data_IF_459538183357
#
_entry.id   IF_459538183357
#
_cell.length_a   1.000
_cell.length_b   1.000
_cell.length_c   1.000
_cell.angle_alpha   90.00
_cell.angle_beta   90.00
_cell.angle_gamma   90.00
#
_symmetry.space_group_name_H-M   'P 1'
#
loop_
_entity.id
_entity.type
_entity.pdbx_description
1 polymer ?
#
# COMPACT_ATOMS: atom_id res chain seq x y z
N UNK A 1 0.26 17.77 6.81
CA UNK A 1 1.04 16.73 7.32
C UNK A 1 2.69 16.94 6.49
N UNK A 2 3.36 16.40 7.27
CA UNK A 2 5.00 16.51 6.68
C UNK A 2 5.02 15.72 5.45
N UNK A 3 5.72 16.48 4.10
CA UNK A 3 5.23 15.40 2.82
C UNK A 3 5.97 13.97 2.61
N UNK A 4 6.81 13.85 3.96
CA UNK A 4 7.91 12.58 4.14
C UNK A 4 7.25 11.98 5.19
N UNK A 5 6.14 12.12 5.03
CA UNK A 5 4.97 10.95 6.08
C UNK A 5 5.72 9.18 5.92
N UNK A 6 6.10 9.23 7.15
CA UNK A 6 6.42 7.19 7.55
C UNK A 6 5.19 7.29 7.85
N UNK A 7 5.52 5.43 8.03
CA UNK A 7 4.30 4.58 8.92
C UNK A 7 4.99 3.84 9.59
N UNK A 8 4.99 4.12 11.13
CA UNK A 8 5.91 2.71 11.63
C UNK A 8 4.72 1.30 11.09
N UNK A 9 5.97 0.40 11.27
CA UNK A 9 5.44 -0.84 10.70
C UNK A 9 6.51 -1.87 11.53
N UNK A 10 6.91 -1.54 12.69
CA UNK A 10 7.53 -2.10 13.42
C UNK A 10 7.33 -1.88 14.81
N UNK A 11 8.28 -2.60 15.83
CA UNK A 11 7.95 -2.34 17.56
C UNK A 11 8.36 -1.10 17.90
N UNK A 12 7.81 -0.37 19.04
CA UNK A 12 8.16 0.53 19.78
C UNK A 12 9.30 0.90 20.15
N UNK A 13 10.21 0.61 19.71
CA UNK A 13 11.63 0.57 20.93
C UNK A 13 12.32 2.09 21.14
N UNK A 14 12.76 2.49 22.44
CA UNK A 14 13.52 3.15 22.66
C UNK A 14 14.82 2.73 22.55
N UNK A 15 15.92 3.52 22.50
CA UNK A 15 16.99 2.84 22.28
C UNK A 15 17.92 2.29 21.40
N UNK A 16 17.09 2.02 20.23
CA UNK A 16 17.56 0.93 19.28
C UNK A 16 18.00 1.84 18.34
N UNK A 17 19.50 0.98 18.19
CA UNK A 17 20.64 1.94 17.36
C UNK A 17 20.30 1.50 15.68
N UNK A 18 18.84 0.18 15.35
CA UNK A 18 19.35 -0.11 13.98
C UNK A 18 17.48 -0.36 13.80
N UNK A 19 17.23 0.86 13.14
CA UNK A 19 15.68 1.15 12.88
C UNK A 19 15.35 0.50 11.42
N UNK A 20 16.09 -0.35 10.46
CA UNK A 20 16.26 -0.59 9.31
C UNK A 20 14.67 -1.51 9.30
N UNK A 21 13.75 -0.93 8.84
CA UNK A 21 12.43 -2.11 7.93
C UNK A 21 11.39 -1.42 9.51
N UNK A 22 11.63 -0.25 10.64
CA UNK A 22 10.77 -0.46 11.37
C UNK A 22 10.04 1.26 10.63
N UNK A 23 10.22 1.55 10.11
CA UNK A 23 9.30 2.53 8.93
C UNK A 23 9.40 2.21 7.53
N UNK A 24 8.25 2.85 6.67
CA UNK A 24 7.96 2.79 5.68
C UNK A 24 7.24 3.95 5.14
N UNK A 25 7.44 3.65 3.88
CA UNK A 25 6.89 5.16 3.05
C UNK A 25 5.15 4.75 2.38
N UNK A 26 4.39 5.22 2.16
CA UNK A 26 3.33 4.50 1.10
C UNK A 26 3.21 5.87 0.08
N UNK A 27 2.35 5.30 -1.00
CA UNK A 27 2.73 6.62 -1.89
C UNK A 27 1.15 6.97 -1.15
N UNK A 28 0.20 6.73 -1.06
CA UNK A 28 -1.50 7.24 -0.63
C UNK A 28 -1.30 6.65 1.20
N UNK A 29 -1.57 7.63 2.02
CA UNK A 29 -2.37 7.04 3.18
C UNK A 29 -3.83 8.20 3.28
N UNK A 30 -4.69 7.23 4.57
CA UNK A 30 -5.72 8.44 4.81
C UNK A 30 -5.44 7.61 6.37
N UNK A 31 -5.84 9.11 7.41
CA UNK A 31 -6.47 8.83 8.19
C UNK A 31 -7.29 9.23 8.78
N UNK A 32 -8.53 8.15 9.49
CA UNK A 32 -9.84 9.03 10.37
C UNK A 32 -9.03 9.25 11.68
N UNK A 33 -9.56 10.88 12.23
CA UNK A 33 -9.94 11.12 12.91
C UNK A 33 -8.41 11.48 13.32
N UNK A 34 -8.13 11.74 14.98
CA UNK A 34 -6.51 12.30 14.91
C UNK A 34 -5.67 11.44 14.51
N UNK A 35 -4.36 12.20 14.00
CA UNK A 35 -3.34 11.69 13.67
C UNK A 35 -2.41 11.29 15.08
N UNK A 36 -2.23 9.85 15.15
CA UNK A 36 -0.99 9.77 16.29
C UNK A 36 0.15 9.62 15.57
N UNK A 37 0.83 10.59 16.34
CA UNK A 37 2.74 9.88 15.86
C UNK A 37 3.70 9.26 16.74
N UNK A 38 4.76 9.09 15.93
CA UNK A 38 5.70 8.63 16.90
C UNK A 38 6.51 9.38 18.13
N UNK A 39 5.95 10.90 17.87
CA UNK A 39 7.39 11.76 18.48
C UNK A 39 6.65 13.24 18.05
N UNK A 40 7.23 14.35 18.45
CA UNK A 40 7.04 15.70 18.61
C UNK A 40 7.55 16.24 17.22
N UNK A 41 8.46 15.37 16.09
CA UNK A 41 8.83 15.32 14.97
C UNK A 41 7.33 15.50 13.98
N UNK A 42 6.40 14.18 13.94
CA UNK A 42 5.01 14.39 13.07
C UNK A 42 5.58 14.28 12.01
N UNK A 43 6.76 13.32 11.66
CA UNK A 43 6.79 12.81 10.52
C UNK A 43 6.48 10.80 10.00
N UNK A 44 6.58 10.14 11.33
CA UNK A 44 5.87 9.13 11.32
C UNK A 44 4.33 8.82 12.35
N UNK A 45 3.81 8.46 11.37
CA UNK A 45 2.02 7.96 11.66
C UNK A 45 2.67 6.74 12.13
N UNK A 46 1.28 6.41 13.09
CA UNK A 46 1.22 5.44 14.14
C UNK A 46 -0.40 5.10 13.42
N UNK A 47 -1.48 5.52 13.07
CA UNK A 47 -2.79 5.04 13.32
C UNK A 47 -3.22 5.44 11.48
N UNK A 48 -2.68 4.55 10.59
CA UNK A 48 -3.53 4.74 8.96
C UNK A 48 -4.21 3.96 9.17
N UNK A 49 -5.80 4.53 8.35
CA UNK A 49 -6.84 3.70 8.10
C UNK A 49 -6.71 3.45 6.92
N UNK A 50 -6.14 3.69 6.14
CA UNK A 50 -5.78 3.38 4.64
C UNK A 50 -4.74 3.62 4.19
N UNK A 51 -3.68 2.43 3.20
CA UNK A 51 -2.86 2.55 2.84
C UNK A 51 -2.92 1.93 1.49
N UNK A 52 -2.30 2.99 0.78
CA UNK A 52 -2.09 2.49 -1.04
C UNK A 52 -0.65 3.01 -1.43
N UNK A 53 -0.79 1.43 -2.26
CA UNK A 53 1.21 1.00 -2.88
C UNK A 53 0.76 1.27 -4.54
N UNK A 54 1.59 1.67 -5.01
CA UNK A 54 2.04 1.48 -6.35
C UNK A 54 3.16 -0.02 -6.77
N UNK A 55 2.57 -1.19 -6.97
CA UNK A 55 2.99 -2.26 -7.54
C UNK A 55 4.55 -1.55 -8.60
N UNK A 56 5.48 -1.90 -8.17
CA UNK A 56 7.00 -1.90 -9.23
C UNK A 56 7.52 -3.10 -8.71
N UNK A 57 8.70 -3.19 -9.98
CA UNK A 57 8.71 -4.81 -10.39
C UNK A 57 9.84 -4.62 -9.14
N UNK A 58 10.62 -3.33 -8.56
CA UNK A 58 11.37 -3.59 -7.73
C UNK A 58 10.72 -3.82 -6.24
N UNK A 59 9.44 -3.34 -5.85
CA UNK A 59 9.14 -2.99 -4.82
C UNK A 59 8.32 -4.53 -4.23
N UNK A 60 7.59 -5.00 -5.47
CA UNK A 60 6.57 -5.63 -5.60
C UNK A 60 6.99 -7.20 -4.44
N UNK A 61 7.86 -7.62 -4.42
CA UNK A 61 7.95 -8.74 -3.27
C UNK A 61 7.94 -8.12 -1.92
N UNK A 62 8.54 -7.23 -1.53
CA UNK A 62 8.11 -6.06 -0.29
C UNK A 62 7.18 -5.82 -0.01
N UNK A 63 6.18 -5.09 -0.65
CA UNK A 63 5.29 -4.48 -0.81
C UNK A 63 4.09 -5.45 -0.81
N UNK A 64 4.05 -6.28 -1.27
CA UNK A 64 2.66 -7.91 -0.85
C UNK A 64 3.61 -9.01 -0.03
N UNK A 65 4.90 -9.02 0.82
CA UNK A 65 4.87 -9.93 1.44
C UNK A 65 5.59 -8.98 3.00
N UNK A 66 6.88 -8.83 3.65
CA UNK A 66 7.05 -8.13 4.50
C UNK A 66 6.48 -6.90 4.88
N UNK A 67 6.01 -6.36 3.96
CA UNK A 67 5.44 -4.60 4.41
C UNK A 67 4.21 -5.31 4.33
N UNK A 68 3.20 -5.65 4.58
CA UNK A 68 1.84 -5.94 4.26
C UNK A 68 1.79 -6.48 5.75
N UNK A 69 2.66 -7.83 5.99
CA UNK A 69 2.46 -8.46 7.18
C UNK A 69 3.03 -7.36 8.40
N UNK A 70 3.87 -6.62 7.76
CA UNK A 70 4.18 -5.77 9.28
C UNK A 70 3.30 -4.67 9.58
N UNK A 71 2.30 -4.18 8.29
CA UNK A 71 1.41 -3.34 9.08
C UNK A 71 0.60 -4.13 9.24
N UNK A 72 -0.32 -5.36 8.80
CA UNK A 72 -1.03 -6.19 9.60
C UNK A 72 -0.37 -6.32 10.91
N UNK A 73 0.37 -6.28 11.38
CA UNK A 73 0.68 -6.98 13.24
C UNK A 73 0.82 -5.19 13.77
N UNK A 74 1.01 -4.10 12.97
CA UNK A 74 1.44 -2.96 14.30
C UNK A 74 1.00 -1.83 13.77
N UNK A 75 -0.31 -2.31 12.75
CA UNK A 75 -1.05 -0.97 12.81
C UNK A 75 -2.35 -1.81 12.55
N UNK A 76 -2.96 -1.34 14.21
CA UNK A 76 -4.65 -1.88 14.60
C UNK A 76 -5.34 -0.99 14.17
N UNK A 77 -5.59 0.16 13.33
CA UNK A 77 -6.39 0.97 12.91
C UNK A 77 -6.20 0.94 11.44
N UNK A 78 -5.40 -0.16 10.48
CA UNK A 78 -5.19 -0.14 9.22
C UNK A 78 -6.23 -0.83 9.16
N UNK A 79 -7.25 -0.63 7.81
CA UNK A 79 -9.01 -1.36 7.84
C UNK A 79 -8.37 -1.73 6.37
N UNK A 80 -7.91 -1.20 5.18
CA UNK A 80 -7.82 -1.32 3.78
C UNK A 80 -6.33 -1.44 3.61
N UNK A 81 -5.97 -2.18 2.73
CA UNK A 81 -4.61 -2.45 2.20
C UNK A 81 -4.97 -2.34 0.68
N UNK A 82 -4.40 -1.14 -0.04
CA UNK A 82 -4.96 -1.09 -1.31
C UNK A 82 -3.67 -1.18 -2.16
N UNK A 83 -3.25 -1.84 -3.28
CA UNK A 83 -2.17 -2.31 -4.08
C UNK A 83 -2.49 -1.66 -5.86
N UNK A 84 -2.43 -0.56 -6.35
CA UNK A 84 -2.58 -0.65 -7.75
C UNK A 84 -1.71 -1.01 -8.78
N UNK A 85 -1.87 -2.09 -9.40
CA UNK A 85 -0.86 -2.30 -10.92
C UNK A 85 -0.54 -1.28 -11.44
N UNK A 86 0.89 -1.20 -12.02
CA UNK A 86 1.11 -0.08 -13.35
C UNK A 86 0.99 -0.45 -14.40
N UNK A 87 0.99 -2.11 -14.83
CA UNK A 87 1.29 -3.08 -16.08
C UNK A 87 -0.30 -3.02 -16.96
N UNK A 88 -1.27 -3.20 -15.79
CA UNK A 88 -2.56 -3.44 -16.12
C UNK A 88 -3.68 -2.57 -14.89
N UNK A 89 -4.73 -2.54 -15.39
CA UNK A 89 -6.02 -1.45 -14.76
C UNK A 89 -6.32 -2.74 -13.62
N UNK A 90 -5.80 -3.05 -12.65
CA UNK A 90 -5.81 -3.89 -11.90
C UNK A 90 -5.52 -3.43 -9.93
N UNK A 91 -6.23 -3.59 -8.98
CA UNK A 91 -6.09 -3.59 -7.66
C UNK A 91 -6.30 -4.52 -6.66
N UNK A 92 -5.34 -4.86 -5.91
CA UNK A 92 -5.12 -5.73 -5.38
C UNK A 92 -5.56 -5.16 -3.92
N UNK A 93 -6.98 -5.53 -3.53
CA UNK A 93 -7.84 -4.93 -2.29
C UNK A 93 -7.50 -5.76 -0.71
N UNK A 94 -7.02 -5.38 0.56
CA UNK A 94 -6.87 -6.03 1.65
C UNK A 94 -7.91 -5.37 2.63
N UNK A 95 -8.78 -6.04 3.15
CA UNK A 95 -9.86 -5.47 3.83
C UNK A 95 -9.66 -6.62 5.39
N UNK A 96 -9.40 -5.99 6.39
CA UNK A 96 -9.44 -6.20 7.33
C UNK A 96 -11.04 -6.09 8.09
N UNK A 97 -11.60 -7.18 8.22
CA UNK A 97 -13.01 -7.62 8.70
C UNK A 97 -12.72 -7.50 10.55
N UNK A 98 -13.82 -7.03 11.20
CA UNK A 98 -14.07 -6.84 12.53
C UNK A 98 -13.65 -8.02 13.16
N UNK A 99 -13.44 -9.40 12.82
CA UNK A 99 -12.99 -10.57 13.51
C UNK A 99 -11.01 -10.54 13.44
N UNK A 100 -10.68 -9.49 13.10
CA UNK A 100 -9.32 -9.39 12.44
C UNK A 100 -8.95 -10.40 11.41
N UNK A 101 -9.60 -11.12 10.86
CA UNK A 101 -9.51 -11.64 9.42
C UNK A 101 -8.79 -10.35 8.30
N UNK A 102 -8.54 -10.92 7.12
CA UNK A 102 -8.30 -10.36 5.89
C UNK A 102 -8.87 -10.74 5.05
N UNK A 103 -10.03 -10.16 4.30
CA UNK A 103 -10.13 -10.71 2.96
C UNK A 103 -9.42 -9.70 2.05
N UNK A 104 -9.23 -10.31 0.83
CA UNK A 104 -8.24 -10.06 -0.53
C UNK A 104 -9.50 -10.18 -1.57
N UNK A 105 -9.21 -9.39 -2.38
CA UNK A 105 -10.24 -9.01 -3.71
C UNK A 105 -9.33 -8.99 -4.80
N UNK A 106 -9.24 -8.93 -6.04
CA UNK A 106 -8.71 -8.40 -6.98
C UNK A 106 -10.08 -7.91 -7.47
N UNK A 107 -9.84 -6.20 -8.49
CA UNK A 107 -10.80 -5.48 -8.75
C UNK A 107 -10.42 -5.01 -10.36
N UNK A 108 -10.79 -6.01 -11.44
CA UNK A 108 -9.91 -5.68 -12.79
C UNK A 108 -10.60 -4.89 -13.86
N UNK A 109 -10.23 -4.14 -14.54
CA UNK A 109 -10.67 -3.11 -15.83
C UNK A 109 -11.20 -2.06 -15.40
N UNK A 110 -11.08 -0.86 -16.38
CA UNK A 110 -11.13 0.34 -16.29
C UNK A 110 -12.65 0.86 -16.24
N UNK A 111 -13.82 -0.54 -16.51
CA UNK A 111 -14.82 0.21 -16.00
C UNK A 111 -15.48 -0.39 -14.57
N UNK A 112 -14.32 -1.34 -13.66
CA UNK A 112 -14.59 -1.52 -12.44
C UNK A 112 -14.10 -0.29 -11.59
N UNK A 113 -14.90 0.14 -10.16
CA UNK A 113 -14.96 0.73 -9.09
C UNK A 113 -14.66 -0.21 -7.43
N UNK A 114 -13.96 -0.07 -7.00
CA UNK A 114 -13.46 -0.39 -5.69
C UNK A 114 -13.85 0.46 -4.83
N UNK A 115 -14.69 -0.24 -3.76
CA UNK A 115 -15.57 0.45 -2.50
C UNK A 115 -14.83 0.08 -0.95
N UNK A 116 -14.17 1.30 -0.80
CA UNK A 116 -13.33 1.41 0.53
C UNK A 116 -14.86 2.04 1.73
N UNK A 117 -14.96 0.89 2.03
CA UNK A 117 -16.12 0.77 3.36
C UNK A 117 -15.08 1.80 4.56
N UNK A 118 -14.38 2.20 4.81
CA UNK A 118 -13.98 2.09 6.02
C UNK A 118 -13.76 4.34 5.75
N UNK A 119 -13.61 4.66 4.62
CA UNK A 119 -13.64 6.16 4.44
C UNK A 119 -14.61 6.87 3.61
N UNK A 120 -15.87 5.80 3.41
CA UNK A 120 -16.74 5.82 2.87
C UNK A 120 -16.87 6.55 1.28
N UNK A 121 -15.53 5.76 0.54
CA UNK A 121 -15.18 6.44 -0.90
C UNK A 121 -15.28 5.24 -1.91
N UNK A 122 -15.82 5.49 -2.95
CA UNK A 122 -15.67 4.63 -3.99
C UNK A 122 -14.74 5.26 -5.44
N UNK A 123 -13.95 4.20 -5.75
CA UNK A 123 -12.16 4.65 -6.43
C UNK A 123 -12.84 3.88 -7.68
N UNK A 124 -13.17 4.67 -8.79
CA UNK A 124 -13.56 4.39 -10.35
C UNK A 124 -12.02 4.17 -10.88
N UNK A 125 -11.86 2.86 -11.13
CA UNK A 125 -10.39 2.42 -12.14
C UNK A 125 -10.08 3.10 -13.39
N UNK A 126 -11.21 3.96 -13.82
CA UNK A 126 -10.88 4.75 -14.96
C UNK A 126 -10.43 6.41 -14.34
N UNK A 127 -10.74 6.53 -13.33
CA UNK A 127 -9.72 7.78 -12.65
C UNK A 127 -8.56 7.34 -11.92
N UNK A 128 -8.76 6.32 -11.25
CA UNK A 128 -7.24 6.22 -11.04
C UNK A 128 -6.28 5.84 -11.81
N UNK A 129 -6.57 5.67 -13.00
CA UNK A 129 -5.64 5.10 -14.29
C UNK A 129 -5.78 5.94 -15.26
N UNK A 130 -6.36 7.34 -14.72
CA UNK A 130 -6.48 8.84 -15.97
C UNK A 130 -4.82 9.15 -16.46
N UNK A 131 -4.74 9.30 -17.78
CA UNK A 131 -3.51 9.20 -18.40
C UNK A 131 -2.45 7.96 -18.68
N UNK A 132 -3.06 6.91 -17.68
CA UNK A 132 -2.02 5.56 -17.93
C UNK A 132 -2.46 5.19 -19.85
N UNK A 133 -1.78 5.05 -20.17
CA UNK A 133 -1.85 3.74 -21.34
C UNK A 133 -0.81 2.34 -20.80
N UNK A 134 -1.63 1.30 -21.08
CA UNK A 134 -1.66 0.41 -21.28
C UNK A 134 -1.52 -0.34 -22.53
N UNK A 135 -0.01 -1.32 -22.80
CA UNK A 135 0.10 -1.88 -23.62
C UNK A 135 -0.99 -3.01 -24.02
N UNK A 136 -1.66 -3.21 -25.36
CA UNK A 136 -2.77 -4.00 -25.78
C UNK A 136 -2.30 -5.42 -25.60
N UNK A 137 -1.25 -6.05 -25.53
CA UNK A 137 -0.83 -7.40 -25.70
C UNK A 137 0.51 -7.27 -24.84
N UNK A 138 0.53 -7.08 -23.79
CA UNK A 138 1.37 -7.45 -22.58
C UNK A 138 1.44 -9.44 -21.98
N UNK A 139 2.49 -9.83 -22.66
CA UNK A 139 2.52 -11.35 -21.91
C UNK A 139 2.39 -11.35 -20.86
N UNK A 140 1.39 -12.56 -20.19
CA UNK A 140 1.16 -12.45 -18.96
C UNK A 140 2.30 -12.05 -18.29
N UNK A 141 3.87 -12.97 -18.88
CA UNK A 141 5.04 -13.11 -17.90
C UNK A 141 5.44 -11.60 -17.66
N UNK A 142 5.76 -10.45 -18.69
CA UNK A 142 5.97 -9.11 -18.64
C UNK A 142 4.65 -8.49 -17.85
N UNK A 143 3.28 -8.60 -18.07
CA UNK A 143 2.51 -7.64 -16.83
C UNK A 143 2.88 -8.13 -15.89
N UNK A 144 3.31 -9.93 -15.15
CA UNK A 144 3.67 -10.14 -13.85
C UNK A 144 5.39 -8.98 -13.85
N UNK A 145 6.10 -8.06 -14.67
CA UNK A 145 7.16 -7.20 -14.92
C UNK A 145 8.44 -7.59 -15.04
N UNK A 146 9.07 -7.24 -15.88
CA UNK A 146 9.77 -7.79 -17.50
C UNK A 146 11.15 -8.48 -15.94
N UNK A 147 11.76 -9.77 -16.68
CA UNK A 147 12.58 -10.26 -15.70
C UNK A 147 13.92 -9.77 -16.53
N UNK A 148 13.80 -8.48 -16.24
CA UNK A 148 15.04 -7.63 -15.94
C UNK A 148 16.19 -7.83 -15.12
N UNK A 149 17.20 -8.72 -16.05
CA UNK A 149 18.59 -8.85 -15.10
C UNK A 149 18.91 -8.07 -14.59
N UNK A 150 19.35 -8.49 -12.98
CA UNK A 150 20.12 -7.85 -12.14
C UNK A 150 21.00 -6.67 -12.64
N UNK A 151 20.93 -5.47 -12.15
CA UNK A 151 22.30 -4.56 -12.89
C UNK A 151 23.58 -4.81 -12.12
N UNK A 152 24.19 -4.85 -13.49
CA UNK A 152 25.76 -5.23 -13.36
C UNK A 152 26.65 -4.23 -12.07
N UNK A 153 26.26 -4.67 -10.89
CA UNK A 153 27.85 -3.81 -10.36
C UNK A 153 28.87 -4.65 -9.82
#
# INVERSE_FOLDING_TARGET
MSPNMKIRSGPHIKGMRNTKGLFSYADCLVVCGQPLFHDDHKDVLLNPTVVVEVLSHSTQSFDRGDKFRRYQTWNESLEDYVISWQTRPRIEHFQRRPDGKWLMEFVEGLESTLRLESIDCELSLSDLYDRVEFPEDLPEEEAQFPIGSPPSY
#
